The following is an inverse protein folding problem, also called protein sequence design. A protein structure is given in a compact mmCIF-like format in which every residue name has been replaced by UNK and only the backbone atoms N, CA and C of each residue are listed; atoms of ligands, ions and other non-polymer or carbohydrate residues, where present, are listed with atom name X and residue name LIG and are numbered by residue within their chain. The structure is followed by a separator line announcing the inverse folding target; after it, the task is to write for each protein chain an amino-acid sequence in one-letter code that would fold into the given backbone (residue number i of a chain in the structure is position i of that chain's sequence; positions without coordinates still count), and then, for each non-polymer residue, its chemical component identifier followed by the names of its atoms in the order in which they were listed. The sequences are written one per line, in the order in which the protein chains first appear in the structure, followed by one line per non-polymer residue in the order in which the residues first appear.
data_IF_313427814078
#
_entry.id   IF_313427814078
#
_cell.length_a   1.000
_cell.length_b   1.000
_cell.length_c   1.000
_cell.angle_alpha   90.00
_cell.angle_beta   90.00
_cell.angle_gamma   90.00
#
_symmetry.space_group_name_H-M   'P 1'
#
loop_
_entity.id
_entity.type
_entity.pdbx_description
1 polymer ?
#
# COMPACT_ATOMS: atom_id res chain seq x y z
N UNK A 1 -9.02 -21.34 -26.71
CA UNK A 1 -8.30 -20.35 -27.21
C UNK A 1 -7.82 -19.27 -26.26
N UNK A 2 -6.82 -18.92 -25.58
CA UNK A 2 -6.49 -17.80 -24.88
C UNK A 2 -6.33 -16.50 -25.49
N UNK A 3 -7.34 -15.38 -24.89
CA UNK A 3 -6.84 -14.22 -25.19
C UNK A 3 -6.11 -13.35 -24.55
N UNK A 4 -4.85 -12.77 -25.56
CA UNK A 4 -3.36 -12.75 -24.53
C UNK A 4 -4.00 -11.58 -23.96
N UNK A 5 -2.66 -11.15 -22.92
CA UNK A 5 -2.70 -10.14 -21.81
C UNK A 5 -2.61 -9.05 -21.96
N UNK A 6 -3.19 -8.03 -21.08
CA UNK A 6 -2.85 -6.78 -21.09
C UNK A 6 -1.17 -6.42 -20.97
N UNK A 7 -0.42 -6.06 -22.30
CA UNK A 7 0.38 -5.42 -22.12
C UNK A 7 0.21 -4.22 -21.59
N UNK A 8 1.08 -4.46 -20.09
CA UNK A 8 1.45 -3.22 -19.55
C UNK A 8 2.60 -2.16 -20.61
N UNK A 9 2.04 -1.26 -20.85
CA UNK A 9 2.91 -0.68 -22.38
C UNK A 9 3.90 -0.32 -21.34
N UNK A 10 5.34 -0.66 -21.32
CA UNK A 10 6.60 -0.17 -20.67
C UNK A 10 6.38 1.41 -21.43
N UNK A 11 6.44 2.17 -20.86
CA UNK A 11 7.09 3.72 -21.48
C UNK A 11 8.45 3.83 -21.69
N UNK A 12 9.14 3.52 -22.68
CA UNK A 12 10.37 3.56 -22.83
C UNK A 12 10.78 5.06 -22.64
N UNK A 13 11.07 4.94 -21.91
CA UNK A 13 11.65 6.69 -21.44
C UNK A 13 13.02 7.18 -22.62
N UNK A 14 12.54 7.78 -23.55
CA UNK A 14 12.94 8.34 -24.75
C UNK A 14 14.39 8.51 -25.13
N UNK A 15 15.04 8.61 -24.15
CA UNK A 15 16.17 8.80 -23.63
C UNK A 15 16.32 8.51 -22.65
N UNK A 16 17.12 6.88 -22.28
CA UNK A 16 17.81 6.98 -21.54
C UNK A 16 19.10 7.30 -21.19
N UNK A 17 19.46 8.15 -20.62
CA UNK A 17 20.67 9.08 -20.16
C UNK A 17 21.61 7.90 -20.07
N UNK A 18 22.99 7.37 -20.61
CA UNK A 18 24.02 6.83 -20.05
C UNK A 18 24.45 6.58 -18.92
N UNK A 19 24.68 7.46 -18.63
CA UNK A 19 24.84 7.87 -16.90
C UNK A 19 23.75 7.16 -16.02
N UNK A 20 22.29 7.09 -16.47
CA UNK A 20 21.39 6.60 -15.75
C UNK A 20 21.34 4.63 -15.70
N UNK A 21 21.55 4.43 -17.18
CA UNK A 21 21.40 3.17 -17.29
C UNK A 21 22.95 2.36 -16.50
N UNK A 22 24.06 2.87 -17.04
CA UNK A 22 25.42 2.73 -15.62
C UNK A 22 24.66 2.89 -14.38
N UNK A 23 24.06 3.35 -13.86
CA UNK A 23 23.59 3.14 -12.29
C UNK A 23 22.88 2.75 -11.99
N UNK A 24 22.19 2.30 -12.98
CA UNK A 24 21.27 0.97 -12.61
C UNK A 24 21.78 0.12 -12.84
N UNK A 25 22.54 -0.54 -13.14
CA UNK A 25 23.80 -1.92 -13.90
C UNK A 25 24.44 -1.75 -12.79
N UNK A 26 24.75 -0.99 -11.99
CA UNK A 26 26.66 -0.46 -11.02
C UNK A 26 25.75 -1.84 -10.02
N UNK A 27 27.24 -3.31 -9.73
CA UNK A 27 26.21 -4.22 -8.68
C UNK A 27 26.58 -3.36 -7.31
N UNK A 28 25.85 -4.12 -6.61
CA UNK A 28 25.69 -3.89 -5.10
C UNK A 28 27.66 -3.99 -4.49
N UNK A 29 28.38 -2.91 -3.72
CA UNK A 29 29.29 -3.40 -3.37
C UNK A 29 28.94 -3.71 -1.79
N UNK A 30 30.30 -4.52 -1.11
CA UNK A 30 30.18 -5.37 0.42
C UNK A 30 31.00 -4.42 0.74
N UNK A 31 31.41 -3.46 0.38
CA UNK A 31 31.96 -1.94 1.41
C UNK A 31 30.47 -0.73 1.46
N UNK A 32 30.94 -1.10 3.02
CA UNK A 32 29.46 0.33 3.39
C UNK A 32 29.08 1.62 2.89
N UNK A 33 30.60 2.25 2.80
CA UNK A 33 30.56 3.62 2.34
C UNK A 33 30.26 3.51 0.84
N UNK A 34 30.28 2.99 0.09
CA UNK A 34 30.25 3.15 -1.34
C UNK A 34 29.27 2.45 -1.65
N UNK A 35 28.52 1.71 -1.16
CA UNK A 35 26.98 1.05 -1.06
C UNK A 35 26.25 2.74 -0.69
N UNK A 36 26.67 3.39 0.58
CA UNK A 36 25.98 4.86 0.88
C UNK A 36 26.21 5.70 -0.25
N UNK A 37 27.35 5.94 -0.73
CA UNK A 37 27.76 6.92 -1.91
C UNK A 37 27.14 6.70 -3.52
N UNK A 38 26.73 5.12 -3.65
CA UNK A 38 25.56 4.81 -4.57
C UNK A 38 24.36 5.10 -4.40
N UNK A 39 23.84 4.59 -3.21
CA UNK A 39 22.54 5.38 -2.88
C UNK A 39 22.39 6.39 -2.67
N UNK A 40 22.71 7.78 -2.51
CA UNK A 40 23.07 9.50 -2.89
C UNK A 40 22.65 9.39 -3.80
N UNK A 41 24.08 8.96 -4.71
CA UNK A 41 23.72 9.35 -6.00
C UNK A 41 22.49 8.41 -7.08
N UNK A 42 21.86 7.80 -6.47
CA UNK A 42 20.76 7.69 -7.40
C UNK A 42 19.65 8.47 -6.61
N UNK A 43 19.78 8.44 -5.89
CA UNK A 43 18.76 9.34 -4.61
C UNK A 43 18.87 10.59 -5.53
N UNK A 44 19.83 11.41 -5.70
CA UNK A 44 20.29 13.02 -6.22
C UNK A 44 19.73 12.61 -7.65
N UNK A 45 20.73 11.84 -8.53
CA UNK A 45 19.71 11.62 -10.02
C UNK A 45 18.54 11.52 -10.06
N UNK A 46 17.91 10.44 -9.12
CA UNK A 46 16.13 10.21 -8.81
C UNK A 46 15.31 11.56 -8.68
N UNK A 47 16.03 12.70 -7.87
CA UNK A 47 15.57 14.22 -7.81
C UNK A 47 15.53 15.25 -9.08
N UNK A 48 16.36 14.67 -9.91
CA UNK A 48 16.70 15.84 -10.78
C UNK A 48 15.54 15.41 -12.10
N UNK A 49 15.59 13.96 -12.21
CA UNK A 49 15.02 13.61 -13.08
C UNK A 49 12.67 13.70 -12.36
N UNK A 50 12.67 13.64 -11.29
CA UNK A 50 11.69 13.74 -10.72
C UNK A 50 11.22 15.28 -11.12
N UNK A 51 12.40 16.18 -11.13
CA UNK A 51 12.04 17.85 -11.07
C UNK A 51 11.35 18.11 -12.65
N UNK A 52 11.54 17.00 -13.87
CA UNK A 52 12.06 17.22 -14.94
C UNK A 52 10.06 16.24 -15.30
N UNK A 53 9.77 16.17 -14.58
CA UNK A 53 7.93 15.49 -14.26
C UNK A 53 8.09 13.61 -14.56
N UNK A 54 9.50 13.58 -15.11
CA UNK A 54 9.71 11.95 -15.17
C UNK A 54 9.60 10.93 -14.38
N UNK A 55 8.31 11.07 -13.90
CA UNK A 55 8.54 9.82 -12.69
C UNK A 55 8.85 8.34 -12.89
N UNK A 56 8.39 8.09 -13.99
CA UNK A 56 8.76 6.29 -13.72
C UNK A 56 10.06 6.34 -13.99
N UNK A 57 11.03 6.74 -14.54
CA UNK A 57 12.62 6.57 -14.66
C UNK A 57 12.87 7.15 -12.72
N UNK A 58 12.61 8.21 -12.71
CA UNK A 58 12.80 8.62 -10.77
C UNK A 58 12.83 7.36 -9.70
N UNK A 59 11.17 6.62 -10.08
CA UNK A 59 11.01 5.85 -9.38
C UNK A 59 12.54 4.42 -9.49
N UNK A 60 12.62 4.47 -10.55
CA UNK A 60 13.61 3.55 -10.93
C UNK A 60 15.12 3.99 -10.30
N UNK A 61 15.17 5.28 -9.99
CA UNK A 61 16.52 5.38 -9.34
C UNK A 61 16.09 5.70 -7.53
N UNK A 62 15.45 5.51 -7.00
CA UNK A 62 14.85 5.63 -5.91
C UNK A 62 14.98 4.21 -5.85
N UNK A 63 14.00 3.37 -6.26
CA UNK A 63 14.40 1.73 -6.14
C UNK A 63 16.07 1.24 -6.45
N UNK A 64 16.80 1.91 -6.54
CA UNK A 64 17.64 1.17 -6.83
C UNK A 64 18.81 2.10 -6.01
N UNK A 65 18.20 3.05 -5.13
CA UNK A 65 18.68 3.72 -4.09
C UNK A 65 18.70 2.58 -2.71
N UNK A 66 17.18 2.62 -2.83
CA UNK A 66 16.99 0.86 -1.47
C UNK A 66 17.73 0.00 -1.54
N UNK A 67 17.96 -0.41 -3.38
CA UNK A 67 18.85 -1.81 -3.53
C UNK A 67 20.54 -1.57 -3.06
N UNK A 68 20.95 -0.68 -2.76
CA UNK A 68 22.20 -0.24 -2.02
C UNK A 68 22.29 -0.07 -0.67
N UNK A 69 20.90 0.31 0.01
CA UNK A 69 20.61 0.37 1.06
C UNK A 69 20.39 -0.71 2.00
N UNK A 70 19.90 -1.99 1.48
CA UNK A 70 19.22 -3.18 1.62
C UNK A 70 20.28 -4.34 2.43
N UNK A 71 20.09 -4.08 3.83
CA UNK A 71 21.22 -5.01 4.27
C UNK A 71 20.28 -6.29 4.99
N UNK A 72 20.55 -7.50 4.96
CA UNK A 72 20.02 -8.46 5.62
C UNK A 72 20.36 -8.15 6.99
N UNK A 73 19.01 -9.24 7.75
CA UNK A 73 18.97 -9.14 8.96
C UNK A 73 19.70 -9.23 9.92
N UNK A 74 21.17 -10.30 9.21
CA UNK A 74 22.47 -10.49 10.09
C UNK A 74 23.75 -9.45 9.99
N UNK A 75 23.59 -8.68 9.22
CA UNK A 75 24.17 -7.44 8.48
C UNK A 75 23.66 -6.43 9.84
N UNK A 76 22.60 -6.02 9.61
CA UNK A 76 21.94 -5.07 10.39
C UNK A 76 22.16 -4.93 11.97
N UNK A 77 21.88 -6.47 12.14
CA UNK A 77 21.85 -6.74 13.83
C UNK A 77 23.35 -6.96 14.22
N UNK A 78 24.33 -7.47 13.38
CA UNK A 78 25.48 -7.75 14.45
C UNK A 78 26.50 -7.13 13.70
N UNK A 79 26.83 -6.68 12.38
CA UNK A 79 27.63 -6.19 11.80
C UNK A 79 27.51 -4.51 11.85
N UNK A 80 26.68 -3.92 11.70
CA UNK A 80 26.26 -2.58 11.63
C UNK A 80 26.56 -1.66 13.27
N UNK A 81 27.08 -0.94 13.58
CA UNK A 81 27.39 -0.23 14.62
C UNK A 81 26.23 0.92 14.31
N UNK A 82 25.90 1.60 15.75
CA UNK A 82 24.24 1.89 16.01
C UNK A 82 24.32 3.42 14.63
N UNK A 83 25.97 4.00 14.54
CA UNK A 83 26.29 5.33 13.71
C UNK A 83 25.70 5.04 12.38
N UNK A 84 26.19 3.96 11.87
CA UNK A 84 26.12 3.04 10.66
C UNK A 84 24.44 3.10 10.44
N UNK A 85 24.19 2.58 11.04
CA UNK A 85 22.54 2.34 11.25
C UNK A 85 21.78 3.66 11.05
N UNK A 86 22.23 4.46 12.00
CA UNK A 86 21.20 6.21 11.44
C UNK A 86 21.56 6.36 10.41
N UNK A 87 22.69 6.29 10.07
CA UNK A 87 22.53 6.93 8.64
C UNK A 87 21.92 6.44 7.30
N UNK A 88 22.25 5.02 7.63
CA UNK A 88 21.42 3.85 6.42
C UNK A 88 20.02 4.54 6.97
N UNK A 89 19.51 4.81 7.84
CA UNK A 89 17.87 4.99 8.03
C UNK A 89 17.71 6.39 7.53
N UNK A 90 18.53 7.26 8.34
CA UNK A 90 18.83 9.09 7.59
C UNK A 90 18.41 8.58 6.00
N UNK A 91 19.46 8.09 5.08
CA UNK A 91 18.67 8.02 3.51
C UNK A 91 17.93 7.14 3.22
N UNK A 92 17.10 6.71 4.22
CA UNK A 92 15.88 5.19 3.61
C UNK A 92 14.91 6.33 4.00
N UNK A 93 15.37 7.43 4.87
CA UNK A 93 13.66 8.38 4.90
C UNK A 93 13.37 9.46 3.94
N UNK A 94 14.45 9.77 3.38
CA UNK A 94 14.64 10.49 2.74
C UNK A 94 14.12 9.87 1.10
N UNK A 95 14.73 8.61 0.97
CA UNK A 95 14.24 8.07 -0.17
C UNK A 95 12.88 7.43 -0.56
N UNK A 96 12.24 6.62 0.96
CA UNK A 96 11.02 6.41 0.72
C UNK A 96 10.15 7.42 0.89
N UNK A 97 10.77 8.93 1.40
CA UNK A 97 9.34 10.25 1.02
C UNK A 97 9.31 10.85 -0.47
N UNK A 98 10.08 10.48 -1.08
CA UNK A 98 10.48 10.83 -2.35
C UNK A 98 9.63 10.04 -3.50
N UNK A 99 10.24 8.52 -3.06
CA UNK A 99 9.37 7.68 -3.85
C UNK A 99 7.62 7.83 -3.59
N UNK A 100 7.72 7.72 -2.71
CA UNK A 100 5.95 7.74 -1.91
C UNK A 100 5.45 8.84 -2.71
N UNK A 101 6.40 10.28 -2.77
CA UNK A 101 5.72 11.68 -3.99
C UNK A 101 5.69 11.09 -5.51
N UNK A 102 6.62 10.22 -5.82
CA UNK A 102 5.98 9.65 -7.26
C UNK A 102 5.13 8.78 -7.23
N UNK A 103 5.34 7.95 -6.94
CA UNK A 103 3.42 6.90 -6.54
C UNK A 103 2.19 7.66 -6.48
N UNK A 104 2.27 8.97 -6.04
CA UNK A 104 0.96 9.20 -5.91
C UNK A 104 0.50 10.34 -6.39
N UNK A 105 1.70 10.79 -7.60
CA UNK A 105 1.66 11.98 -8.93
C UNK A 105 1.70 11.31 -9.80
N UNK A 106 1.65 9.59 -10.40
CA UNK A 106 1.36 8.50 -11.42
C UNK A 106 -0.26 8.82 -11.65
N UNK A 107 -0.44 8.48 -13.02
CA UNK A 107 -1.92 8.58 -13.37
C UNK A 107 -2.11 7.25 -14.03
N UNK A 108 -2.88 6.25 -12.90
CA UNK A 108 -3.51 6.50 -11.98
C UNK A 108 -2.32 6.47 -10.69
N UNK A 109 -2.90 6.99 -9.69
CA UNK A 109 -1.54 7.22 -8.69
C UNK A 109 -1.78 5.09 -8.31
N UNK A 110 -0.69 5.48 -7.61
CA UNK A 110 -0.61 3.87 -6.63
C UNK A 110 -0.36 4.20 -5.30
N UNK A 111 -1.60 4.49 -5.06
CA UNK A 111 -1.93 4.51 -3.33
C UNK A 111 -1.43 3.23 -2.08
N UNK A 112 -1.22 2.30 -2.72
CA UNK A 112 -1.02 1.16 -2.08
C UNK A 112 0.53 1.09 -1.91
N UNK A 113 1.53 1.41 -2.90
CA UNK A 113 2.64 1.52 -2.74
C UNK A 113 3.22 2.62 -1.53
N UNK A 114 2.42 3.83 -2.31
CA UNK A 114 2.71 4.89 -1.73
C UNK A 114 2.22 4.93 0.26
N UNK A 115 1.54 4.35 0.77
CA UNK A 115 1.30 3.73 2.02
C UNK A 115 2.25 3.30 2.35
N UNK A 116 2.37 2.12 2.13
CA UNK A 116 3.88 0.95 2.59
C UNK A 116 4.99 2.06 2.69
N UNK A 117 5.57 3.04 1.40
CA UNK A 117 6.71 3.15 1.90
C UNK A 117 6.42 4.60 2.82
N UNK A 118 5.53 5.46 3.55
CA UNK A 118 5.26 6.66 4.06
C UNK A 118 5.03 5.75 5.82
N UNK A 119 4.65 4.53 5.39
CA UNK A 119 4.72 3.84 6.78
C UNK A 119 5.93 2.66 7.02
N UNK A 120 7.14 2.94 6.27
CA UNK A 120 8.59 2.41 6.29
C UNK A 120 9.04 3.76 6.83
N UNK A 121 8.46 5.34 6.23
CA UNK A 121 9.09 6.72 6.73
C UNK A 121 9.04 6.80 7.99
N UNK A 122 7.41 6.79 8.58
CA UNK A 122 6.89 6.35 9.97
C UNK A 122 7.65 6.21 10.61
N UNK A 123 8.23 4.57 10.82
CA UNK A 123 9.00 3.88 11.43
C UNK A 123 10.23 4.46 11.57
N UNK A 124 10.70 5.23 11.18
CA UNK A 124 12.49 5.74 10.97
C UNK A 124 11.80 6.78 11.95
N UNK A 125 10.90 7.67 11.33
CA UNK A 125 10.57 9.27 12.22
C UNK A 125 8.98 9.29 12.19
N UNK A 126 8.75 9.18 13.28
CA UNK A 126 7.02 9.08 13.43
C UNK A 126 6.43 10.40 13.78
N UNK A 127 7.18 11.68 13.75
CA UNK A 127 6.71 12.69 13.79
C UNK A 127 7.19 13.39 12.16
N UNK A 128 7.45 13.06 11.50
CA UNK A 128 8.00 13.82 9.64
C UNK A 128 6.45 14.52 9.26
N UNK A 129 6.34 15.05 9.35
CA UNK A 129 5.20 15.77 8.66
C UNK A 129 4.68 15.64 7.22
N UNK A 130 6.20 15.46 6.92
CA UNK A 130 6.05 14.83 5.01
C UNK A 130 5.75 13.96 5.08
N UNK A 131 5.64 12.84 5.78
CA UNK A 131 5.54 11.50 5.73
C UNK A 131 4.13 11.24 6.43
N UNK A 132 3.47 11.76 7.17
CA UNK A 132 2.58 12.01 7.79
C UNK A 132 1.12 12.34 6.85
N UNK A 133 1.83 13.46 5.92
CA UNK A 133 0.57 14.21 4.92
C UNK A 133 0.72 12.93 3.85
N UNK A 134 1.39 12.88 3.44
CA UNK A 134 1.72 11.54 1.88
C UNK A 134 0.90 10.67 2.48
N UNK A 135 1.00 9.81 3.38
CA UNK A 135 -0.26 8.70 4.40
C UNK A 135 -1.12 8.79 4.03
N UNK A 136 -1.72 10.19 4.73
CA UNK A 136 -2.95 10.81 4.31
C UNK A 136 -3.48 10.60 3.51
N UNK A 137 -2.86 11.17 2.59
CA UNK A 137 -3.36 11.36 1.15
C UNK A 137 -3.53 10.03 0.43
N UNK A 138 -2.48 9.18 0.57
CA UNK A 138 -2.76 7.87 0.22
C UNK A 138 -3.92 6.77 0.96
N UNK A 139 -3.94 7.16 1.96
CA UNK A 139 -5.38 6.75 2.96
C UNK A 139 -6.70 7.18 2.05
N UNK A 140 -6.69 8.25 2.18
CA UNK A 140 -7.74 8.92 1.37
C UNK A 140 -7.99 8.44 -0.08
N UNK A 141 -6.88 7.66 -1.10
CA UNK A 141 -6.92 7.48 -2.23
C UNK A 141 -7.54 6.10 -1.85
N UNK A 142 -6.84 5.29 -1.16
CA UNK A 142 -7.18 3.90 -1.02
C UNK A 142 -9.00 3.49 -0.35
N UNK A 143 -9.49 5.00 0.18
CA UNK A 143 -10.76 4.70 0.33
C UNK A 143 -10.74 4.66 2.15
N UNK A 144 -9.74 4.72 2.64
CA UNK A 144 -9.65 4.84 4.41
C UNK A 144 -10.02 5.91 4.48
N UNK A 145 -10.88 6.39 4.52
CA UNK A 145 -11.32 7.84 5.50
C UNK A 145 -10.94 8.12 6.89
N UNK A 146 -10.94 7.36 7.81
CA UNK A 146 -10.57 6.97 8.94
C UNK A 146 -9.11 7.03 9.69
N UNK A 147 -8.27 6.35 8.78
CA UNK A 147 -6.95 6.61 8.85
C UNK A 147 -6.36 7.89 8.12
N UNK A 148 -6.89 7.96 6.79
CA UNK A 148 -6.75 9.70 6.16
C UNK A 148 -6.84 10.91 7.47
N UNK A 149 -7.71 10.31 8.11
CA UNK A 149 -8.05 11.72 9.20
C UNK A 149 -6.94 11.71 10.08
N UNK A 150 -6.93 10.97 10.69
CA UNK A 150 -6.02 10.97 11.69
C UNK A 150 -4.29 10.85 11.26
N UNK A 151 -4.01 10.88 10.10
CA UNK A 151 -3.00 11.34 9.76
C UNK A 151 -2.63 12.82 9.13
N UNK A 152 -3.80 13.27 8.32
CA UNK A 152 -3.58 14.61 7.86
C UNK A 152 -3.77 15.44 9.40
N UNK A 153 -4.61 14.95 10.34
CA UNK A 153 -4.52 15.85 11.55
C UNK A 153 -3.61 15.85 11.97
N UNK A 154 -2.65 14.63 12.59
CA UNK A 154 -1.25 15.07 13.09
C UNK A 154 -0.57 15.86 12.10
N UNK A 155 -0.37 15.29 10.67
CA UNK A 155 0.47 16.31 9.71
C UNK A 155 0.00 17.72 10.41
N UNK A 156 -1.09 18.49 10.18
CA UNK A 156 -1.81 19.80 10.45
C UNK A 156 -1.34 20.18 11.77
N UNK A 157 -0.91 19.29 12.74
CA UNK A 157 -0.84 20.05 14.11
C UNK A 157 0.52 20.14 14.07
N UNK A 158 1.70 19.67 13.48
CA UNK A 158 2.90 20.45 12.95
C UNK A 158 2.97 21.03 12.05
N UNK A 159 2.44 21.48 11.09
CA UNK A 159 2.42 22.41 9.83
C UNK A 159 0.79 22.66 9.68
N UNK A 160 0.71 23.84 10.51
CA UNK A 160 -0.76 24.29 10.73
C UNK A 160 -1.04 25.38 9.82
N UNK A 161 -0.35 26.13 9.09
CA UNK A 161 -0.49 27.01 8.16
C UNK A 161 0.04 26.57 6.49
N UNK A 162 0.44 24.99 6.52
CA UNK A 162 0.78 24.07 4.86
C UNK A 162 -0.75 24.32 4.19
N UNK A 163 -0.84 24.67 2.79
CA UNK A 163 -1.98 24.72 2.17
C UNK A 163 -2.09 23.57 1.49
N UNK A 164 -1.59 22.59 1.52
CA UNK A 164 -2.13 20.97 1.11
C UNK A 164 -2.21 20.38 1.92
N UNK A 165 -1.80 20.59 3.61
CA UNK A 165 -2.88 19.71 4.26
C UNK A 165 -4.16 20.15 4.78
N UNK A 166 -4.41 21.44 4.38
CA UNK A 166 -5.41 22.17 4.48
C UNK A 166 -6.79 22.05 3.38
N UNK A 167 -6.04 21.67 1.97
CA UNK A 167 -6.64 21.64 1.20
C UNK A 167 -7.32 19.94 1.14
N UNK A 168 -6.14 19.27 1.25
CA UNK A 168 -6.64 17.54 1.74
C UNK A 168 -7.42 17.11 2.97
N UNK A 169 -7.34 17.89 3.96
CA UNK A 169 -8.42 18.12 4.73
C UNK A 169 -10.02 18.43 4.65
N UNK A 170 -9.69 19.51 3.63
CA UNK A 170 -11.28 19.79 2.97
C UNK A 170 -11.87 19.16 2.26
N UNK A 171 -10.87 18.45 1.14
CA UNK A 171 -11.12 17.09 0.33
C UNK A 171 -11.84 16.07 1.33
N UNK A 172 -10.83 15.34 2.38
CA UNK A 172 -11.41 14.29 3.18
C UNK A 172 -12.74 14.87 3.68
N UNK A 173 -13.01 15.73 3.88
CA UNK A 173 -14.73 16.59 4.82
C UNK A 173 -15.61 16.41 3.89
N UNK A 174 -15.18 16.61 2.40
CA UNK A 174 -16.27 16.67 1.62
C UNK A 174 -16.99 15.39 1.34
N UNK A 175 -16.04 14.50 1.35
CA UNK A 175 -16.13 12.68 0.41
C UNK A 175 -16.50 12.37 1.90
N UNK A 176 -16.47 12.49 3.29
CA UNK A 176 -17.31 11.78 3.91
C UNK A 176 -18.65 12.36 4.35
N UNK A 177 -19.09 13.94 4.22
CA UNK A 177 -19.89 14.50 4.29
C UNK A 177 -21.25 13.44 3.19
N UNK A 178 -20.18 13.30 1.96
CA UNK A 178 -21.07 12.43 1.00
C UNK A 178 -21.20 10.80 1.44
N UNK A 179 -20.31 10.05 1.69
CA UNK A 179 -20.67 8.90 2.35
C UNK A 179 -21.46 8.95 3.67
N UNK A 180 -21.17 10.02 4.45
CA UNK A 180 -22.18 9.59 5.26
C UNK A 180 -24.12 10.33 4.53
N UNK A 181 -24.21 11.19 3.60
CA UNK A 181 -25.31 11.48 3.41
C UNK A 181 -25.64 9.86 2.71
N UNK A 182 -24.80 9.28 1.70
CA UNK A 182 -25.06 8.12 0.88
C UNK A 182 -25.63 6.63 1.82
N UNK A 183 -24.95 6.67 2.94
CA UNK A 183 -25.51 6.21 4.30
C UNK A 183 -26.95 6.55 4.62
N UNK A 184 -27.46 7.55 5.09
CA UNK A 184 -28.67 7.86 5.30
C UNK A 184 -29.73 7.43 4.21
N UNK A 185 -29.15 7.76 3.36
CA UNK A 185 -30.36 7.94 1.96
C UNK A 185 -30.56 6.07 1.74
N UNK A 186 -29.28 4.86 1.95
CA UNK A 186 -29.32 3.71 1.90
C UNK A 186 -30.20 3.28 3.36
N UNK A 187 -30.15 3.83 4.99
CA UNK A 187 -30.81 2.93 5.69
C UNK A 187 -32.13 4.10 5.18
N UNK A 188 -32.37 4.90 5.05
CA UNK A 188 -33.87 5.15 4.88
C UNK A 188 -34.56 4.56 4.01
N UNK A 189 -34.12 4.52 2.94
CA UNK A 189 -34.70 3.00 1.64
C UNK A 189 -34.89 1.82 2.36
N UNK A 190 -33.92 1.33 3.26
CA UNK A 190 -34.51 0.28 3.80
C UNK A 190 -35.38 -0.06 4.86
N UNK A 191 -35.48 0.82 6.19
CA UNK A 191 -36.84 1.48 6.62
C UNK A 191 -38.16 1.58 5.71
N UNK A 192 -38.11 1.59 4.66
CA UNK A 192 -39.35 2.03 3.76
C UNK A 192 -39.58 0.72 3.23
N UNK A 193 -38.89 -0.19 2.88
CA UNK A 193 -38.62 -1.33 2.66
C UNK A 193 -39.40 -2.13 3.58
N UNK A 194 -40.57 -2.18 3.62
CA UNK A 194 -41.61 -3.07 4.06
C UNK A 194 -41.33 -4.51 3.24
N UNK A 195 -40.97 -6.17 4.16
CA UNK A 195 -40.86 -7.15 3.02
C UNK A 195 -42.13 -7.36 3.17
N UNK A 196 -42.67 -7.55 1.37
CA UNK A 196 -44.18 -7.64 1.24
C UNK A 196 -44.71 -8.44 1.61
N UNK A 197 -45.84 -8.64 2.38
CA UNK A 197 -46.44 -10.15 2.20
C UNK A 197 -45.82 -11.28 1.46
N UNK A 198 -45.77 -12.10 1.53
CA UNK A 198 -45.60 -13.65 1.29
C UNK A 198 -46.92 -13.99 0.55
N UNK A 199 -47.91 -13.82 -0.49
CA UNK A 199 -48.72 -14.89 -0.43
C UNK A 199 -48.98 -15.79 0.55
N UNK A 200 -49.85 -16.46 0.79
CA UNK A 200 -49.75 -17.40 1.64
C UNK A 200 -50.45 -18.41 1.17
N UNK A 201 -49.52 -19.41 0.85
CA UNK A 201 -49.85 -20.51 -0.42
C UNK A 201 -51.01 -21.42 0.54
N UNK A 202 -51.89 -22.03 -0.22
CA UNK A 202 -53.13 -22.66 0.17
C UNK A 202 -52.22 -24.16 0.41
N UNK A 203 -52.14 -24.58 1.77
CA UNK A 203 -52.41 -25.72 2.01
C UNK A 203 -53.59 -26.82 1.67
N UNK A 204 -52.37 -27.49 0.74
CA UNK A 204 -53.00 -28.66 -0.36
C UNK A 204 -51.83 -29.54 -0.64
N UNK A 205 -51.97 -30.80 -0.84
CA UNK A 205 -51.24 -32.03 -0.86
C UNK A 205 -49.74 -32.42 -0.54
N UNK A 206 -49.95 -32.85 0.55
CA UNK A 206 -48.99 -33.95 0.91
C UNK A 206 -48.84 -34.90 -0.19
N UNK A 207 -47.84 -34.66 -0.92
CA UNK A 207 -47.27 -36.22 -1.61
C UNK A 207 -45.67 -36.19 -0.70
N UNK A 208 -46.33 -37.57 -0.57
CA UNK A 208 -44.98 -38.69 0.18
C UNK A 208 -43.89 -38.68 -1.02
N UNK A 209 -42.77 -38.32 -1.05
CA UNK A 209 -41.70 -38.69 -1.24
C UNK A 209 -40.71 -37.94 -0.07
N UNK A 210 -40.73 -39.76 0.83
CA UNK A 210 -40.03 -40.41 1.34
C UNK A 210 -39.04 -41.20 0.61
N UNK A 211 -37.99 -40.73 -0.28
CA UNK A 211 -37.26 -41.45 -0.07
C UNK A 211 -36.15 -40.82 -1.54
N UNK A 212 -35.29 -39.77 -1.04
CA UNK A 212 -33.76 -40.02 -1.97
C UNK A 212 -33.11 -38.80 -1.26
N UNK A 213 -32.37 -39.06 0.09
CA UNK A 213 -31.49 -38.16 0.34
C UNK A 213 -30.43 -39.03 0.06
N UNK A 214 -28.87 -38.88 -0.71
CA UNK A 214 -27.74 -39.79 -0.14
C UNK A 214 -26.99 -38.89 0.75
N UNK A 215 -26.73 -39.46 1.76
CA UNK A 215 -25.87 -39.08 2.87
C UNK A 215 -24.62 -38.60 2.25
N UNK A 216 -24.03 -37.44 2.33
CA UNK A 216 -22.54 -36.54 1.95
C UNK A 216 -22.46 -35.57 2.93
N UNK A 217 -22.84 -35.46 4.13
CA UNK A 217 -21.90 -35.47 5.45
C UNK A 217 -21.30 -36.07 6.64
N UNK A 218 -20.21 -37.16 6.12
CA UNK A 218 -19.19 -37.20 7.04
C UNK A 218 -18.00 -38.24 6.26
N UNK A 219 -17.19 -37.74 6.01
CA UNK A 219 -15.98 -38.11 6.26
C UNK A 219 -14.96 -37.05 6.89
N UNK A 220 -15.22 -36.54 7.58
CA UNK A 220 -14.01 -35.15 8.45
C UNK A 220 -13.90 -35.64 9.56
N UNK A 221 -14.82 -36.52 10.25
CA UNK A 221 -14.48 -36.57 11.82
C UNK A 221 -13.57 -38.15 11.80
N UNK A 222 -13.47 -39.03 10.62
CA UNK A 222 -12.18 -40.16 10.59
C UNK A 222 -10.84 -39.68 10.30
N UNK A 223 -10.75 -38.10 9.73
CA UNK A 223 -9.32 -37.59 9.71
C UNK A 223 -8.84 -37.27 10.74
N UNK A 224 -9.63 -36.66 11.29
CA UNK A 224 -9.13 -36.00 12.55
C UNK A 224 -8.82 -37.24 13.96
N UNK A 225 -9.33 -38.21 13.97
CA UNK A 225 -8.84 -39.43 15.26
C UNK A 225 -7.59 -40.34 14.40
N UNK A 226 -7.15 -39.88 13.17
CA UNK A 226 -6.10 -40.29 12.66
C UNK A 226 -4.81 -39.58 12.90
N UNK A 227 -4.83 -38.61 12.62
CA UNK A 227 -3.71 -37.59 13.40
C UNK A 227 -3.05 -37.22 14.53
N UNK A 228 -4.49 -37.60 15.83
CA UNK A 228 -4.34 -37.53 16.92
C UNK A 228 -3.94 -39.18 17.58
N UNK A 229 -3.62 -39.66 16.70
CA UNK A 229 -2.98 -41.31 17.22
C UNK A 229 -1.48 -41.32 16.76
N UNK A 230 -1.10 -39.94 15.99
CA UNK A 230 0.48 -40.62 15.09
C UNK A 230 1.17 -39.11 16.30
N UNK A 231 0.61 -38.23 17.25
CA UNK A 231 1.05 -37.43 17.75
C UNK A 231 1.53 -38.12 19.27
N UNK A 232 0.94 -39.23 19.50
CA UNK A 232 1.06 -39.45 20.99
C UNK A 232 1.69 -40.69 21.08
N UNK A 233 3.06 -41.36 20.21
CA UNK A 233 3.66 -42.23 20.04
C UNK A 233 5.35 -41.10 20.68
#
# INVERSE_FOLDING_TARGET
MLEEGDEVQAMKCGDRDAHLDALLRFPRSSIFETRLACAEECRMFGNKVHGRKQNACAIECYERALFHLDFDEGSWLFELMDPHRDEVNRMRLRVYLNLAACFLAQSPPDAIKARYLTDQALLIDPVNAKALYRNGKACFLAGNLKKARKQLQLASTLLPHDPHIRCALKDLNTKEKEEMRAEKIVRGGRLLSTPSPQPKQPLSSMCLDFLCFPTRVLPFILILVSLLTMYLK
#
